data_IF_650251733482
#
_entry.id   IF_650251733482
#
_cell.length_a   1.000
_cell.length_b   1.000
_cell.length_c   1.000
_cell.angle_alpha   90.00
_cell.angle_beta   90.00
_cell.angle_gamma   90.00
#
_symmetry.space_group_name_H-M   'P 1'
#
loop_
_entity.id
_entity.type
_entity.pdbx_description
1 polymer ?
#
# COMPACT_ATOMS: atom_id res chain seq x y z
N UNK A 1 -6.05 -9.22 -6.17
CA UNK A 1 -5.78 -10.46 -5.69
C UNK A 1 -4.70 -10.90 -7.31
N UNK A 2 -3.80 -11.77 -6.97
CA UNK A 2 -2.85 -11.98 -8.37
C UNK A 2 -3.51 -12.69 -9.28
N UNK A 3 -3.30 -12.18 -10.79
CA UNK A 3 -3.65 -12.60 -11.86
C UNK A 3 -3.96 -13.97 -12.28
N UNK A 4 -2.30 -14.50 -11.97
CA UNK A 4 -2.73 -16.28 -11.99
C UNK A 4 -2.92 -16.88 -11.58
N UNK A 5 -4.15 -17.80 -11.79
CA UNK A 5 -4.35 -18.49 -11.68
C UNK A 5 -3.76 -19.83 -10.16
N UNK A 6 -4.70 -20.10 -9.26
CA UNK A 6 -3.91 -21.02 -8.32
C UNK A 6 -2.45 -20.62 -7.48
N UNK A 7 -2.36 -19.17 -7.49
CA UNK A 7 -1.40 -17.79 -6.61
C UNK A 7 -2.32 -17.39 -5.44
N UNK A 8 -1.79 -17.07 -4.39
CA UNK A 8 -2.12 -16.47 -3.43
C UNK A 8 -1.08 -15.79 -2.66
N UNK A 9 -1.44 -14.30 -2.25
CA UNK A 9 -0.45 -13.30 -1.81
C UNK A 9 -1.40 -13.36 -1.06
N UNK A 10 -0.70 -12.98 0.60
CA UNK A 10 -0.82 -12.50 1.62
C UNK A 10 0.12 -11.23 2.37
N UNK A 11 -0.38 -10.69 3.07
CA UNK A 11 0.52 -9.51 3.72
C UNK A 11 0.46 -9.07 5.22
N UNK A 12 1.80 -9.12 5.16
CA UNK A 12 2.56 -9.30 6.92
C UNK A 12 2.66 -7.87 7.52
N UNK A 13 3.44 -6.96 6.36
CA UNK A 13 2.99 -5.39 7.02
C UNK A 13 3.66 -5.24 5.28
N UNK A 14 3.63 -3.80 5.23
CA UNK A 14 3.16 -2.60 4.29
C UNK A 14 4.56 -2.07 4.10
N UNK A 15 5.11 -1.34 5.26
CA UNK A 15 6.69 -0.17 5.17
C UNK A 15 7.64 -1.06 5.65
N UNK A 16 7.84 -1.30 7.42
CA UNK A 16 8.97 -1.69 7.84
C UNK A 16 8.85 -3.03 8.00
N UNK A 17 10.21 -3.53 7.60
CA UNK A 17 10.58 -5.21 8.35
C UNK A 17 11.55 -4.80 8.84
N UNK A 18 11.64 -5.54 10.06
CA UNK A 18 12.79 -5.95 11.75
C UNK A 18 13.13 -7.47 11.11
N UNK A 19 14.38 -7.35 10.51
CA UNK A 19 15.01 -8.61 10.41
C UNK A 19 15.92 -9.34 10.98
N UNK A 20 15.64 -10.21 11.16
CA UNK A 20 17.08 -11.33 12.31
C UNK A 20 17.82 -12.48 11.92
N UNK A 21 18.75 -13.31 11.12
CA UNK A 21 18.99 -14.76 11.61
C UNK A 21 18.67 -15.11 12.94
N UNK A 22 18.05 -16.57 12.84
CA UNK A 22 17.81 -17.69 13.81
C UNK A 22 18.83 -18.06 13.94
N UNK A 23 18.50 -19.32 14.61
CA UNK A 23 19.95 -20.10 15.40
C UNK A 23 20.03 -21.24 14.27
N UNK A 24 18.80 -21.32 13.66
CA UNK A 24 19.45 -22.30 12.49
C UNK A 24 19.33 -21.31 10.88
N UNK A 25 20.19 -20.60 11.05
CA UNK A 25 20.02 -19.51 9.90
C UNK A 25 19.29 -19.13 8.76
N UNK A 26 18.27 -19.22 9.43
CA UNK A 26 17.29 -18.53 8.48
C UNK A 26 16.76 -16.78 8.69
N UNK A 27 16.58 -16.63 7.92
CA UNK A 27 16.56 -14.63 7.92
C UNK A 27 15.10 -14.89 8.42
N UNK A 28 14.63 -14.58 9.40
CA UNK A 28 13.36 -14.28 10.08
C UNK A 28 12.84 -12.28 9.62
N UNK A 29 11.65 -12.57 9.23
CA UNK A 29 11.08 -10.94 9.70
C UNK A 29 10.14 -11.14 10.66
N UNK A 30 10.09 -9.78 11.12
CA UNK A 30 8.40 -9.38 11.54
C UNK A 30 8.00 -8.10 11.60
N UNK A 31 6.49 -7.82 10.88
CA UNK A 31 6.23 -6.49 11.04
C UNK A 31 6.38 -5.88 12.26
N UNK A 32 6.77 -4.61 12.66
CA UNK A 32 6.44 -4.06 14.17
C UNK A 32 5.69 -2.56 14.07
N UNK A 33 4.69 -3.02 12.99
CA UNK A 33 3.90 -2.04 13.37
C UNK A 33 2.10 -3.01 13.08
N UNK A 34 1.28 -2.37 13.57
CA UNK A 34 -0.43 -2.82 13.66
C UNK A 34 -1.18 -2.02 13.00
N UNK A 35 -1.03 -1.42 12.06
CA UNK A 35 -1.87 -0.87 11.11
C UNK A 35 -0.87 -0.35 9.38
N UNK A 36 -1.96 0.42 8.49
CA UNK A 36 -1.25 0.45 7.57
C UNK A 36 -1.10 2.27 7.30
N UNK A 37 -0.24 2.80 7.44
CA UNK A 37 -0.42 4.04 6.86
C UNK A 37 -0.17 4.61 5.46
N UNK A 38 -0.72 4.39 5.20
CA UNK A 38 -0.95 4.02 3.44
C UNK A 38 -1.45 5.42 2.64
N UNK A 39 -0.74 6.23 1.34
CA UNK A 39 -0.83 7.04 0.45
C UNK A 39 -2.10 7.02 -0.34
N UNK A 40 -3.58 7.79 0.10
CA UNK A 40 -4.52 7.71 -0.97
C UNK A 40 -4.42 7.78 -1.91
N UNK A 41 -3.78 8.72 -2.18
CA UNK A 41 -4.05 9.20 -3.97
C UNK A 41 -4.00 8.17 -4.46
N UNK A 42 -4.07 7.72 -5.93
CA UNK A 42 -3.80 6.60 -6.47
C UNK A 42 -4.13 4.98 -5.95
N UNK A 43 -5.26 4.92 -5.11
CA UNK A 43 -5.80 4.07 -4.83
C UNK A 43 -7.04 3.93 -4.77
N UNK A 44 -7.34 2.65 -5.58
CA UNK A 44 -8.85 2.60 -6.54
C UNK A 44 -8.97 1.07 -6.17
N UNK A 45 -10.12 0.46 -6.55
CA UNK A 45 -10.83 -0.55 -6.26
C UNK A 45 -10.21 -0.96 -7.44
N UNK A 46 -9.30 -0.50 -8.49
CA UNK A 46 -8.78 -1.11 -9.89
C UNK A 46 -7.27 -1.47 -9.22
N UNK A 47 -6.81 -0.49 -8.71
CA UNK A 47 -5.39 -0.42 -8.69
C UNK A 47 -4.72 -1.48 -7.03
N UNK A 48 -5.97 -1.00 -5.64
CA UNK A 48 -5.49 -1.74 -4.94
C UNK A 48 -7.09 -2.45 -4.57
N UNK A 49 -7.75 -3.26 -4.56
CA UNK A 49 -9.04 -3.54 -4.16
C UNK A 49 -8.84 -4.03 -2.96
N UNK A 50 -7.74 -4.61 -2.30
CA UNK A 50 -7.79 -4.90 -0.99
C UNK A 50 -7.21 -3.60 0.07
N UNK A 51 -6.66 -2.66 -0.26
CA UNK A 51 -7.05 -1.71 0.24
C UNK A 51 -8.01 -0.54 0.63
N UNK A 52 -9.06 -0.95 -0.70
CA UNK A 52 -9.90 -0.22 -1.00
C UNK A 52 -10.99 -1.11 0.10
N UNK A 53 -10.83 -2.41 0.27
CA UNK A 53 -11.56 -3.47 1.18
C UNK A 53 -11.35 -2.71 2.67
N UNK A 54 -10.16 -2.57 3.02
CA UNK A 54 -9.70 -2.72 4.18
C UNK A 54 -9.82 -0.84 5.25
N UNK A 55 -9.94 0.08 4.04
CA UNK A 55 -9.96 1.30 4.78
C UNK A 55 -11.38 1.51 5.13
N UNK A 56 -12.42 1.15 4.67
CA UNK A 56 -14.10 1.50 4.73
C UNK A 56 -14.48 1.48 6.34
N UNK A 57 -13.62 1.30 7.07
CA UNK A 57 -14.35 0.61 8.74
C UNK A 57 -13.00 1.31 9.29
N UNK A 58 -13.10 1.36 10.75
CA UNK A 58 -12.19 2.07 12.00
C UNK A 58 -11.18 2.45 11.70
N UNK A 59 -10.75 3.47 10.15
CA UNK A 59 -9.80 4.25 9.45
C UNK A 59 -10.13 5.68 9.47
N UNK A 60 -8.84 6.39 10.10
CA UNK A 60 -8.74 7.60 10.46
C UNK A 60 -8.37 8.50 8.76
N UNK A 61 -9.04 9.41 8.03
CA UNK A 61 -8.43 9.29 6.66
C UNK A 61 -7.75 11.18 7.35
N UNK A 62 -7.14 11.66 6.45
CA UNK A 62 -6.07 12.85 7.17
C UNK A 62 -5.96 13.48 5.67
N UNK A 63 -6.26 14.86 5.62
CA UNK A 63 -6.05 15.53 4.15
C UNK A 63 -6.65 14.88 2.80
N UNK A 64 -7.65 14.37 3.09
CA UNK A 64 -8.23 13.58 1.94
C UNK A 64 -9.73 14.64 1.76
N UNK A 65 -10.03 14.48 0.29
CA UNK A 65 -11.85 15.44 0.26
C UNK A 65 -12.88 14.55 0.73
N UNK A 66 -14.02 15.05 1.07
CA UNK A 66 -15.26 14.48 1.82
C UNK A 66 -16.14 14.75 0.79
N UNK A 67 -17.37 13.77 0.48
CA UNK A 67 -17.98 13.52 -0.19
C UNK A 67 -19.84 13.86 0.63
N UNK A 68 -20.54 14.88 -0.21
CA UNK A 68 -22.17 15.07 0.42
C UNK A 68 -22.59 13.73 1.05
N UNK A 69 -22.52 12.77 0.75
CA UNK A 69 -22.87 11.42 1.58
C UNK A 69 -22.11 11.02 2.48
N UNK A 70 -21.39 11.74 2.57
CA UNK A 70 -20.27 11.21 4.00
C UNK A 70 -18.67 10.37 3.60
N UNK A 71 -18.81 9.98 2.60
CA UNK A 71 -17.81 8.88 2.21
C UNK A 71 -16.43 9.75 1.96
N UNK A 72 -15.63 9.51 1.22
CA UNK A 72 -14.40 10.37 1.14
C UNK A 72 -14.01 9.80 -0.19
N UNK A 73 -13.00 10.99 -0.66
CA UNK A 73 -12.48 11.27 -2.23
C UNK A 73 -11.32 11.34 -2.35
N UNK A 74 -10.60 11.05 -3.67
CA UNK A 74 -8.99 11.36 -3.76
C UNK A 74 -8.96 11.21 -5.35
N UNK A 75 -7.75 11.93 -5.98
CA UNK A 75 -7.27 11.38 -7.30
C UNK A 75 -7.35 10.23 -7.37
N UNK A 76 -8.28 9.13 -8.68
CA UNK A 76 -8.07 7.91 -8.94
C UNK A 76 -9.04 7.14 -8.76
N UNK A 77 -10.06 8.18 -7.70
CA UNK A 77 -10.96 7.00 -7.41
C UNK A 77 -12.58 7.47 -8.55
N UNK A 78 -12.22 8.08 -9.81
CA UNK A 78 -13.16 8.82 -10.54
C UNK A 78 -14.26 7.67 -10.90
N UNK A 79 -13.55 6.26 -10.76
CA UNK A 79 -14.57 4.99 -11.18
C UNK A 79 -15.24 4.62 -10.84
N UNK A 80 -15.00 5.06 -9.11
CA UNK A 80 -15.50 4.35 -7.61
C UNK A 80 -16.14 5.38 -6.64
N UNK A 81 -17.07 6.43 -7.35
CA UNK A 81 -17.67 7.28 -7.36
C UNK A 81 -18.63 7.72 -8.01
N UNK A 82 -20.14 7.99 -8.38
CA UNK A 82 -21.07 8.30 -8.75
C UNK A 82 -21.35 9.73 -9.22
N UNK A 83 -21.02 10.43 -10.33
CA UNK A 83 -20.68 11.30 -11.33
C UNK A 83 -21.92 12.89 -10.49
N UNK A 84 -22.40 12.47 -9.74
CA UNK A 84 -23.22 13.71 -9.18
C UNK A 84 -22.72 13.99 -8.07
N UNK A 85 -21.81 13.22 -7.28
CA UNK A 85 -21.39 13.16 -6.02
C UNK A 85 -21.00 14.73 -5.91
N UNK A 86 -21.06 15.28 -5.18
CA UNK A 86 -20.70 16.64 -4.53
C UNK A 86 -19.20 16.52 -3.86
N UNK A 87 -18.03 17.17 -3.66
CA UNK A 87 -17.00 16.89 -3.35
C UNK A 87 -16.67 17.78 -2.79
N UNK A 88 -15.98 18.51 -1.61
CA UNK A 88 -15.46 19.13 -1.06
C UNK A 88 -13.87 18.78 -0.74
N UNK A 89 -12.80 19.98 -0.91
CA UNK A 89 -11.35 19.73 -1.57
C UNK A 89 -10.91 19.26 0.17
N UNK A 90 -9.98 18.63 0.91
CA UNK A 90 -9.12 18.94 1.56
C UNK A 90 -8.89 19.96 2.39
N UNK A 91 -9.30 21.22 2.08
CA UNK A 91 -8.93 22.55 2.37
C UNK A 91 -10.65 23.07 2.79
N UNK A 92 -11.20 22.17 2.45
CA UNK A 92 -12.65 23.10 2.76
C UNK A 92 -13.85 23.88 1.67
N UNK A 93 -13.43 23.66 0.81
CA UNK A 93 -13.63 23.75 -0.76
C UNK A 93 -14.37 23.29 -1.63
N UNK A 94 -15.78 23.79 -2.12
CA UNK A 94 -16.54 22.98 -3.23
C UNK A 94 -15.47 22.67 -4.31
N UNK A 95 -15.51 20.97 -4.48
CA UNK A 95 -14.17 20.93 -5.70
C UNK A 95 -15.40 20.30 -6.79
N UNK A 96 -14.67 19.98 -7.93
CA UNK A 96 -15.14 19.51 -8.92
C UNK A 96 -14.01 18.59 -10.03
N UNK A 97 -14.38 17.68 -10.82
CA UNK A 97 -13.48 17.36 -12.11
C UNK A 97 -12.29 18.15 -13.07
N UNK A 98 -12.89 19.41 -13.04
CA UNK A 98 -13.13 20.77 -13.80
C UNK A 98 -12.17 21.66 -12.86
N UNK A 99 -11.57 21.59 -11.69
CA UNK A 99 -11.04 22.45 -11.14
C UNK A 99 -9.27 22.16 -11.09
N UNK A 100 -8.84 23.01 -11.20
CA UNK A 100 -7.02 23.25 -11.35
C UNK A 100 -6.39 22.71 -10.08
N UNK A 101 -6.50 22.40 -9.29
CA UNK A 101 -6.38 21.95 -7.80
C UNK A 101 -6.88 20.40 -7.53
N UNK A 102 -5.98 20.04 -7.07
CA UNK A 102 -6.37 18.26 -6.47
C UNK A 102 -7.35 18.66 -5.28
N UNK A 103 -8.68 17.54 -5.22
CA UNK A 103 -9.32 17.42 -4.39
C UNK A 103 -8.91 16.83 -2.98
N UNK A 104 -7.71 16.06 -3.07
CA UNK A 104 -6.79 15.44 -2.03
C UNK A 104 -5.40 16.14 -1.79
N UNK A 105 -4.72 16.17 -0.29
CA UNK A 105 -3.16 16.38 -0.28
C UNK A 105 -2.77 15.57 -1.73
N UNK A 106 -1.79 15.74 -2.73
CA UNK A 106 -0.84 14.61 -2.98
C UNK A 106 -0.02 13.07 -1.86
N UNK A 107 0.07 13.39 -1.05
CA UNK A 107 0.33 12.45 -0.20
C UNK A 107 -0.41 12.51 1.60
N UNK A 108 -1.87 12.75 1.08
CA UNK A 108 -2.81 12.42 2.15
C UNK A 108 -3.21 11.22 2.56
N UNK A 109 -3.16 10.88 3.54
CA UNK A 109 -3.20 8.97 4.08
C UNK A 109 -4.31 8.92 4.55
N UNK A 110 -4.55 7.45 4.80
CA UNK A 110 -5.57 6.73 5.74
C UNK A 110 -4.43 5.90 6.64
N UNK A 111 -5.21 5.91 7.87
CA UNK A 111 -4.30 5.12 9.05
C UNK A 111 -5.38 3.96 9.46
N UNK A 112 -5.13 2.56 9.06
CA UNK A 112 -6.11 1.39 9.59
C UNK A 112 -6.02 0.55 9.42
N UNK A 113 -6.03 -0.29 10.44
CA UNK A 113 -5.54 -1.66 11.56
C UNK A 113 -5.54 -2.47 10.16
N UNK A 114 -4.48 -3.24 10.78
CA UNK A 114 -3.61 -4.26 9.27
C UNK A 114 -4.81 -5.26 9.84
N UNK A 115 -5.07 -5.77 11.18
CA UNK A 115 -6.42 -7.22 11.48
C UNK A 115 -7.42 -6.80 9.85
N UNK A 116 -7.80 -5.72 9.73
CA UNK A 116 -9.41 -5.82 8.89
C UNK A 116 -8.48 -6.26 7.20
N UNK A 117 -7.35 -6.09 6.59
CA UNK A 117 -7.14 -6.57 5.56
C UNK A 117 -7.63 -8.06 5.31
N UNK A 118 -8.52 -8.09 4.11
CA UNK A 118 -8.90 -9.46 3.85
C UNK A 118 -7.85 -10.54 3.70
N UNK A 119 -6.56 -10.24 3.38
CA UNK A 119 -5.58 -11.09 2.79
C UNK A 119 -4.55 -10.98 3.67
N UNK A 120 -4.50 -10.47 5.34
CA UNK A 120 -3.61 -10.47 5.83
C UNK A 120 -3.31 -11.93 5.91
N UNK A 121 -1.96 -12.23 6.19
CA UNK A 121 -1.25 -13.49 6.73
C UNK A 121 -1.45 -13.52 8.08
N UNK A 122 -1.87 -15.38 7.94
CA UNK A 122 -2.05 -15.86 9.83
C UNK A 122 -0.88 -15.89 10.92
N UNK A 123 -0.10 -15.30 10.20
CA UNK A 123 1.57 -15.56 11.27
C UNK A 123 2.08 -13.92 10.80
N UNK A 124 1.00 -12.62 10.65
CA UNK A 124 1.46 -11.06 10.89
C UNK A 124 2.26 -10.82 12.13
N UNK A 125 1.69 -11.62 13.42
CA UNK A 125 2.04 -10.81 14.46
C UNK A 125 2.52 -12.58 15.40
N UNK A 126 3.17 -13.49 14.30
CA UNK A 126 3.94 -14.68 14.69
C UNK A 126 5.12 -13.98 15.58
N UNK A 127 5.53 -14.14 17.00
CA UNK A 127 6.65 -13.58 17.66
C UNK A 127 8.31 -14.21 16.98
N UNK A 128 8.13 -15.48 16.69
CA UNK A 128 9.27 -16.11 15.70
C UNK A 128 9.59 -15.15 14.58
N UNK A 129 8.43 -14.61 14.02
CA UNK A 129 8.45 -14.11 12.56
C UNK A 129 8.53 -14.90 11.62
N UNK A 130 8.20 -14.89 10.19
CA UNK A 130 7.89 -15.36 8.92
C UNK A 130 9.65 -15.43 8.36
N UNK A 131 9.89 -16.70 7.74
CA UNK A 131 11.02 -16.81 7.12
C UNK A 131 11.02 -16.37 5.86
N UNK A 132 12.44 -15.81 5.69
CA UNK A 132 12.45 -14.73 3.77
C UNK A 132 13.21 -15.07 3.67
N UNK A 133 12.95 -15.96 1.74
CA UNK A 133 13.88 -16.72 1.00
C UNK A 133 14.23 -15.27 -0.31
N UNK A 134 13.27 -14.33 -0.28
CA UNK A 134 13.98 -13.22 -1.17
C UNK A 134 13.86 -11.56 -0.48
N UNK A 135 14.63 -11.13 -1.09
CA UNK A 135 14.77 -9.45 -1.30
C UNK A 135 14.89 -8.76 -2.18
N UNK A 136 13.63 -8.03 -2.19
CA UNK A 136 13.25 -7.20 -3.85
C UNK A 136 13.71 -5.97 -4.10
N UNK A 137 14.62 -5.30 -4.45
CA UNK A 137 14.62 -3.88 -4.85
C UNK A 137 14.01 -3.51 -5.94
N UNK A 138 13.90 -2.27 -6.25
CA UNK A 138 13.29 -1.58 -7.07
C UNK A 138 12.48 -0.15 -7.31
N UNK A 139 12.13 0.84 -8.39
CA UNK A 139 12.19 1.94 -8.04
C UNK A 139 12.05 2.50 -9.68
N UNK A 140 11.65 3.52 -9.90
CA UNK A 140 10.58 4.04 -11.33
C UNK A 140 11.91 4.64 -12.34
N UNK A 141 12.09 3.93 -13.44
CA UNK A 141 13.31 4.16 -14.10
C UNK A 141 12.22 4.02 -15.27
N UNK A 142 12.45 4.73 -16.23
CA UNK A 142 11.89 5.10 -17.58
C UNK A 142 12.03 4.69 -18.59
N UNK A 143 13.48 4.19 -18.90
CA UNK A 143 14.47 3.37 -19.80
C UNK A 143 15.70 2.71 -19.03
N UNK A 144 16.17 1.72 -19.65
CA UNK A 144 17.35 1.01 -19.59
C UNK A 144 17.26 -0.42 -18.72
N UNK A 145 16.79 -0.33 -18.01
CA UNK A 145 16.81 -1.34 -16.84
C UNK A 145 15.39 -2.15 -16.83
N UNK A 146 15.87 -3.71 -17.25
CA UNK A 146 14.83 -4.78 -17.56
C UNK A 146 13.94 -4.75 -16.33
N UNK A 147 12.95 -5.59 -16.88
CA UNK A 147 11.71 -5.84 -16.04
C UNK A 147 11.70 -6.35 -14.37
N UNK A 148 12.85 -7.15 -14.49
CA UNK A 148 13.13 -8.61 -13.61
C UNK A 148 14.48 -8.96 -13.80
N UNK A 149 15.95 -8.50 -12.97
CA UNK A 149 16.90 -9.36 -12.75
C UNK A 149 17.38 -10.18 -11.31
N UNK A 150 18.35 -11.01 -11.61
CA UNK A 150 18.60 -11.91 -10.26
C UNK A 150 19.87 -11.14 -9.73
N UNK A 151 20.64 -11.11 -8.82
CA UNK A 151 21.69 -10.71 -8.68
C UNK A 151 22.66 -11.59 -8.30
N UNK A 152 23.89 -11.49 -9.34
CA UNK A 152 24.66 -13.16 -9.10
C UNK A 152 25.55 -13.80 -7.85
N UNK A 153 25.00 -13.17 -6.53
CA UNK A 153 25.79 -13.04 -5.12
C UNK A 153 24.99 -12.11 -4.24
N UNK A 154 25.53 -12.59 -3.21
CA UNK A 154 24.81 -11.72 -2.35
C UNK A 154 25.58 -10.11 -2.26
N UNK A 155 27.16 -10.12 -2.28
CA UNK A 155 28.00 -9.20 -2.97
C UNK A 155 27.14 -8.16 -3.74
N UNK A 156 27.21 -8.77 -4.47
CA UNK A 156 26.25 -8.02 -5.89
C UNK A 156 24.99 -7.37 -5.88
N UNK A 157 23.86 -8.43 -4.66
CA UNK A 157 22.74 -7.72 -4.07
C UNK A 157 22.64 -6.24 -3.39
N UNK A 158 24.14 -6.37 -2.68
CA UNK A 158 24.58 -5.40 -1.56
C UNK A 158 24.52 -4.49 -2.32
N UNK A 159 25.11 -4.76 -3.78
CA UNK A 159 25.41 -3.39 -4.76
C UNK A 159 24.40 -2.95 -5.01
N UNK A 160 23.25 -3.68 -5.45
CA UNK A 160 22.24 -3.24 -5.98
C UNK A 160 21.29 -2.70 -5.42
N UNK A 161 21.29 -3.20 -4.43
CA UNK A 161 20.42 -2.06 -3.40
C UNK A 161 20.89 -1.35 -2.97
N UNK A 162 22.23 -0.74 -2.83
CA UNK A 162 22.68 0.81 -2.79
C UNK A 162 23.23 1.56 -4.08
N UNK A 163 22.43 1.28 -5.38
CA UNK A 163 22.84 1.97 -6.41
C UNK A 163 21.07 2.40 -6.85
#
# INVERSE_FOLDING_TARGET
>A
TPTLPGYKIECVGDDIAWMRFDNKGQLRAINPENGFFGVAPGTSTSSNPIAMNTIFKNTIFTNVASTNDGGVFWEGMEQDIDQNTKITDWRGKAWNTSSKTPAAHPNSRFCTPAQQCPIIDPKWESPDGVPISAILFGGRRPNGVPLVYESFNWKHGVLVGAS
#
